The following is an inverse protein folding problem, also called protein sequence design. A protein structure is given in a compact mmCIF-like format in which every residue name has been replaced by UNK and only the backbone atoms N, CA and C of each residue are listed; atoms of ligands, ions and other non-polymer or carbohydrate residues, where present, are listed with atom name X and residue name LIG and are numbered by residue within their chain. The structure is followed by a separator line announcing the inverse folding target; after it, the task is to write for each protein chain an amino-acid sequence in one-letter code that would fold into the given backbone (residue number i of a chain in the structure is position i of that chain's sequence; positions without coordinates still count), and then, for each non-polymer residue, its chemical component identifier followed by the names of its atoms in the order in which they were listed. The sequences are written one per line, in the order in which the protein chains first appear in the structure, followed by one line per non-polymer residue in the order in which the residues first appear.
data_IF_183016789571
#
_entry.id   IF_183016789571
#
_cell.length_a   1.000
_cell.length_b   1.000
_cell.length_c   1.000
_cell.angle_alpha   90.00
_cell.angle_beta   90.00
_cell.angle_gamma   90.00
#
_symmetry.space_group_name_H-M   'P 1'
#
loop_
_entity.id
_entity.type
_entity.pdbx_description
1 polymer ?
#
# COMPACT_ATOMS: atom_id res chain seq x y z
N UNK A 1 18.70 4.44 -11.03
CA UNK A 1 19.27 4.41 -10.31
C UNK A 1 18.53 5.40 -8.67
N UNK A 2 17.72 4.69 -8.10
CA UNK A 2 16.21 5.08 -7.33
C UNK A 2 17.77 6.38 -5.97
N UNK A 3 16.88 7.61 -6.58
CA UNK A 3 17.66 8.94 -5.87
C UNK A 3 17.45 9.05 -4.79
N UNK A 4 17.77 8.26 -3.26
CA UNK A 4 17.28 8.50 -2.32
C UNK A 4 17.95 9.27 -1.10
N UNK A 5 19.43 9.52 -1.74
CA UNK A 5 19.92 10.85 -1.19
C UNK A 5 18.57 12.24 -0.68
N UNK A 6 18.07 12.28 -1.15
CA UNK A 6 17.23 13.51 -0.97
C UNK A 6 15.89 13.27 0.10
N UNK A 7 15.98 11.79 0.39
CA UNK A 7 14.77 11.53 1.86
C UNK A 7 15.93 11.63 2.91
N UNK A 8 14.77 12.43 3.61
CA UNK A 8 15.74 12.99 5.12
C UNK A 8 16.44 11.52 6.07
N UNK A 9 15.78 11.06 5.68
CA UNK A 9 16.11 9.43 6.81
C UNK A 9 17.78 8.73 5.70
N UNK A 10 17.86 8.89 5.10
CA UNK A 10 19.32 8.35 4.30
C UNK A 10 20.35 9.37 4.43
N UNK A 11 20.07 10.69 4.81
CA UNK A 11 21.11 12.02 4.94
C UNK A 11 22.25 11.39 6.00
N UNK A 12 22.26 10.38 6.78
CA UNK A 12 23.59 9.94 7.54
C UNK A 12 24.07 9.39 6.73
N UNK A 13 23.66 8.16 5.74
CA UNK A 13 24.39 7.34 5.23
C UNK A 13 25.60 8.04 4.25
N UNK A 14 26.46 7.29 4.34
CA UNK A 14 27.72 7.46 3.34
C UNK A 14 27.47 7.43 1.78
N UNK A 15 28.28 8.04 1.04
CA UNK A 15 27.92 8.21 -0.46
C UNK A 15 27.99 6.79 -0.81
N UNK A 16 29.16 6.47 -0.56
CA UNK A 16 29.01 4.76 -0.71
C UNK A 16 28.01 3.78 -0.95
N UNK A 17 27.33 4.35 0.31
CA UNK A 17 25.91 3.32 1.04
C UNK A 17 25.05 3.85 0.36
N UNK A 18 24.52 5.09 -0.19
CA UNK A 18 23.65 5.59 -0.97
C UNK A 18 24.00 4.63 -2.04
N UNK A 19 24.94 4.69 -2.71
CA UNK A 19 25.26 4.35 -4.11
C UNK A 19 24.88 2.85 -4.47
N UNK A 20 25.17 2.12 -3.13
CA UNK A 20 24.49 0.51 -3.39
C UNK A 20 23.54 0.25 -3.36
N UNK A 21 22.33 1.03 -2.79
CA UNK A 21 20.64 0.79 -3.07
C UNK A 21 19.92 0.78 -4.13
N UNK A 22 19.78 -0.58 -4.44
CA UNK A 22 19.06 -0.69 -6.01
C UNK A 22 17.52 -0.24 -4.97
N UNK A 23 16.99 -0.32 -4.39
CA UNK A 23 15.45 -0.16 -3.48
C UNK A 23 15.41 -0.06 -2.39
N UNK A 24 14.46 1.13 -1.83
CA UNK A 24 14.36 1.12 -0.47
C UNK A 24 12.94 1.75 -0.12
N UNK A 25 12.46 1.27 0.80
CA UNK A 25 10.80 2.02 1.48
C UNK A 25 11.22 2.33 2.92
N UNK A 26 10.77 3.53 2.76
CA UNK A 26 10.63 4.22 3.74
C UNK A 26 9.43 4.39 4.56
N UNK A 27 8.54 3.79 5.66
CA UNK A 27 7.57 3.87 6.11
C UNK A 27 7.55 4.19 8.06
N UNK A 28 6.68 3.68 8.83
CA UNK A 28 6.38 4.34 9.98
C UNK A 28 5.49 5.39 9.76
N UNK A 29 4.91 6.06 11.03
CA UNK A 29 4.19 7.36 11.23
C UNK A 29 4.73 7.97 11.04
N UNK A 30 6.28 8.62 11.05
CA UNK A 30 6.67 10.01 10.83
C UNK A 30 7.99 9.34 9.57
N UNK A 31 7.71 8.78 8.66
CA UNK A 31 8.98 8.46 7.76
C UNK A 31 10.07 8.23 8.67
N UNK A 32 10.14 7.37 9.53
CA UNK A 32 11.40 7.53 10.59
C UNK A 32 11.91 5.52 10.86
N UNK A 33 11.10 4.73 9.84
CA UNK A 33 11.81 3.43 9.38
C UNK A 33 12.02 3.43 8.00
N UNK A 34 13.60 2.43 8.14
CA UNK A 34 13.64 2.65 6.62
C UNK A 34 14.39 0.71 6.23
N UNK A 35 13.79 0.27 5.60
CA UNK A 35 14.26 -0.91 4.54
C UNK A 35 14.74 -0.46 3.59
N UNK A 36 16.07 -1.02 2.73
CA UNK A 36 16.71 -0.90 2.00
C UNK A 36 17.20 -2.23 1.11
N UNK A 37 17.28 -2.34 0.12
CA UNK A 37 18.42 -3.58 -0.71
C UNK A 37 19.23 -2.78 -1.61
N UNK A 38 20.34 -3.48 -1.36
CA UNK A 38 21.81 -3.62 -2.32
C UNK A 38 21.45 -3.95 -3.56
N UNK A 39 22.55 -3.79 -4.07
CA UNK A 39 22.67 -4.34 -5.72
C UNK A 39 23.40 -5.56 -5.39
N UNK A 40 24.06 -5.92 -4.15
CA UNK A 40 24.00 -7.54 -4.16
C UNK A 40 23.13 -8.34 -3.11
N UNK A 41 21.90 -7.66 -3.33
CA UNK A 41 20.88 -8.35 -2.90
C UNK A 41 20.42 -8.56 -1.09
N UNK A 42 22.09 -7.58 -0.52
CA UNK A 42 21.56 -7.65 0.88
C UNK A 42 20.35 -7.23 0.92
N UNK A 43 20.11 -7.20 2.91
CA UNK A 43 18.89 -6.21 3.03
C UNK A 43 19.24 -5.78 4.33
N UNK A 44 18.86 -4.20 4.57
CA UNK A 44 19.34 -3.30 5.82
C UNK A 44 18.21 -2.81 6.02
N UNK A 45 18.07 -2.31 7.42
CA UNK A 45 16.91 -1.83 7.85
C UNK A 45 17.46 -1.05 9.06
N UNK A 46 17.25 0.28 9.67
CA UNK A 46 17.13 1.07 10.54
C UNK A 46 15.78 2.51 11.10
N UNK A 47 15.91 2.51 11.80
CA UNK A 47 15.20 4.05 11.75
C UNK A 47 14.41 3.30 13.89
N UNK A 48 12.82 3.93 14.18
CA UNK A 48 12.55 3.75 14.80
C UNK A 48 11.88 2.38 14.95
N UNK A 49 12.09 1.20 16.21
CA UNK A 49 12.18 -0.11 16.21
C UNK A 49 10.89 -0.26 17.20
N UNK A 50 9.92 0.41 18.06
CA UNK A 50 9.21 0.69 18.78
C UNK A 50 8.22 -0.46 18.64
N UNK A 51 7.44 -1.12 17.64
CA UNK A 51 6.86 -2.14 17.05
C UNK A 51 7.18 -3.05 16.12
N UNK A 52 8.47 -3.57 16.60
CA UNK A 52 9.66 -4.56 16.00
C UNK A 52 9.44 -4.78 14.26
N UNK A 53 8.88 -3.05 14.07
CA UNK A 53 8.82 -3.35 12.04
C UNK A 53 10.55 -3.54 11.52
N UNK A 54 11.22 -2.94 12.30
CA UNK A 54 12.57 -3.29 12.04
C UNK A 54 13.17 -5.04 11.89
N UNK A 55 12.32 -5.93 12.61
CA UNK A 55 12.71 -7.89 12.39
C UNK A 55 14.23 -7.54 12.57
N UNK A 56 14.86 -6.65 13.69
CA UNK A 56 16.56 -7.38 13.86
C UNK A 56 16.22 -8.17 15.13
N UNK A 57 15.19 -8.65 15.96
CA UNK A 57 15.15 -9.62 17.00
C UNK A 57 15.09 -8.75 18.01
N UNK A 58 14.97 -7.66 18.19
CA UNK A 58 14.96 -6.64 19.38
C UNK A 58 13.55 -5.59 19.21
N UNK A 59 13.77 -4.69 20.04
CA UNK A 59 13.00 -3.28 20.12
C UNK A 59 13.84 -2.35 19.64
N UNK A 60 14.61 -2.23 19.95
CA UNK A 60 15.61 -1.15 19.69
C UNK A 60 15.58 -0.38 18.24
N UNK A 61 15.61 1.04 18.59
CA UNK A 61 15.68 2.06 17.34
C UNK A 61 17.24 1.91 17.15
N UNK A 62 17.55 2.37 15.72
CA UNK A 62 18.86 2.58 15.79
C UNK A 62 19.09 3.46 14.36
N UNK A 63 19.96 4.39 14.67
CA UNK A 63 19.92 4.98 13.18
C UNK A 63 21.08 4.46 12.12
N UNK A 64 22.04 3.26 12.83
CA UNK A 64 22.83 3.02 11.95
C UNK A 64 22.48 1.38 11.46
N UNK A 65 22.63 1.34 9.81
CA UNK A 65 21.84 0.29 9.49
C UNK A 65 22.04 -1.16 9.61
N UNK A 66 20.88 -1.71 10.18
CA UNK A 66 21.84 -3.07 10.92
C UNK A 66 20.96 -4.24 9.50
N UNK A 67 22.13 -4.89 9.45
CA UNK A 67 21.60 -6.38 8.23
C UNK A 67 20.86 -7.36 8.82
N UNK A 68 19.49 -7.37 8.03
CA UNK A 68 18.29 -8.26 7.85
C UNK A 68 18.97 -9.46 7.50
N UNK A 69 19.83 -10.21 8.10
CA UNK A 69 19.95 -11.80 7.28
C UNK A 69 19.59 -12.74 6.85
N UNK A 70 17.79 -12.60 7.53
CA UNK A 70 17.03 -13.50 7.24
C UNK A 70 16.27 -13.01 5.92
N UNK A 71 16.57 -12.26 5.13
CA UNK A 71 16.22 -11.93 3.78
C UNK A 71 16.61 -11.26 3.30
N UNK A 72 18.39 -11.77 3.19
CA UNK A 72 19.55 -11.33 1.93
C UNK A 72 19.78 -11.92 1.39
N UNK A 73 19.37 -12.35 0.03
CA UNK A 73 19.51 -12.99 -1.12
C UNK A 73 18.07 -13.30 -1.47
N UNK A 74 16.89 -13.16 -0.78
CA UNK A 74 15.56 -13.45 -1.17
C UNK A 74 14.73 -12.78 -2.27
N UNK A 75 15.32 -12.26 -3.06
CA UNK A 75 15.17 -10.99 -3.93
C UNK A 75 13.56 -10.34 -4.09
N UNK A 76 14.34 -9.04 -3.33
CA UNK A 76 12.46 -8.53 -3.04
C UNK A 76 11.64 -8.33 -3.91
N UNK A 77 10.70 -8.75 -3.86
CA UNK A 77 9.82 -7.99 -5.26
C UNK A 77 8.15 -7.06 -4.63
N UNK A 78 7.72 -7.30 -3.99
CA UNK A 78 6.70 -6.22 -2.87
C UNK A 78 6.90 -6.52 -1.61
N UNK A 79 6.36 -5.37 -0.88
CA UNK A 79 6.57 -4.92 0.14
C UNK A 79 5.27 -3.88 1.04
N UNK A 80 4.76 -4.10 1.78
CA UNK A 80 4.02 -3.23 2.26
C UNK A 80 4.28 -2.95 3.95
N UNK A 81 3.51 -1.91 4.83
CA UNK A 81 3.77 -1.58 6.02
C UNK A 81 2.28 -1.30 6.01
N UNK A 82 1.91 -1.75 7.44
CA UNK A 82 0.15 -1.68 7.87
C UNK A 82 0.11 -0.41 9.21
N UNK A 83 -0.64 0.42 9.10
CA UNK A 83 -0.69 1.24 10.30
C UNK A 83 -1.38 0.59 12.21
N UNK A 84 -1.48 -0.49 12.22
CA UNK A 84 -0.97 -1.18 13.10
C UNK A 84 -0.08 -2.05 12.97
N UNK A 85 1.08 -1.25 13.31
CA UNK A 85 2.63 -1.46 12.55
C UNK A 85 3.20 -2.94 12.57
N UNK A 86 2.99 -2.97 11.52
CA UNK A 86 3.50 -4.05 10.73
C UNK A 86 3.87 -4.31 9.66
N UNK A 87 4.92 -5.63 9.11
CA UNK A 87 5.37 -5.56 7.75
C UNK A 87 4.83 -6.91 6.82
N UNK A 88 4.65 -6.61 5.90
CA UNK A 88 4.59 -8.31 4.69
C UNK A 88 5.64 -7.41 3.96
N UNK A 89 6.45 -9.06 3.05
CA UNK A 89 7.23 -9.13 2.28
C UNK A 89 6.70 -9.92 1.51
N UNK A 90 7.29 -10.04 0.23
CA UNK A 90 7.22 -10.96 -0.50
C UNK A 90 8.37 -10.83 -1.55
N UNK A 91 8.93 -12.28 -2.39
CA UNK A 91 9.73 -12.35 -3.12
C UNK A 91 9.64 -12.38 -4.70
N UNK A 92 10.58 -12.43 -5.11
CA UNK A 92 10.45 -13.18 -6.55
C UNK A 92 9.77 -14.61 -6.99
N UNK A 93 10.20 -15.27 -6.15
CA UNK A 93 10.08 -16.86 -6.09
C UNK A 93 8.73 -16.67 -5.19
N UNK A 94 8.28 -15.65 -5.01
CA UNK A 94 6.53 -15.99 -4.11
C UNK A 94 6.51 -16.20 -2.79
N UNK A 95 7.62 -16.48 -2.06
CA UNK A 95 7.65 -16.59 -0.67
C UNK A 95 7.43 -15.21 0.00
N UNK A 96 6.38 -15.34 1.06
CA UNK A 96 5.56 -14.39 2.03
C UNK A 96 5.70 -14.12 3.14
N UNK A 97 6.83 -12.58 3.89
CA UNK A 97 7.41 -12.81 5.28
C UNK A 97 6.50 -12.07 5.91
N UNK A 98 6.17 -12.32 6.80
CA UNK A 98 5.85 -11.12 8.26
C UNK A 98 6.03 -10.84 9.36
N UNK A 99 6.43 -9.75 9.90
CA UNK A 99 6.72 -9.66 11.15
C UNK A 99 6.36 -7.77 12.14
N UNK A 100 6.56 -8.00 13.38
CA UNK A 100 6.23 -6.28 13.90
C UNK A 100 4.65 -6.97 14.61
N UNK A 101 3.80 -6.19 14.97
CA UNK A 101 2.56 -6.31 15.86
C UNK A 101 2.00 -7.11 15.01
N UNK A 102 1.03 -8.17 16.15
CA UNK A 102 0.48 -9.42 15.48
C UNK A 102 -0.71 -9.57 16.72
N UNK A 103 -1.05 -8.48 17.31
CA UNK A 103 -2.34 -8.57 17.97
C UNK A 103 -3.73 -9.02 18.06
N UNK A 104 -3.65 -8.99 16.44
CA UNK A 104 -5.25 -9.94 15.36
C UNK A 104 -4.46 -10.57 14.66
N UNK A 105 -3.42 -11.02 14.93
CA UNK A 105 -3.15 -12.40 13.82
C UNK A 105 -3.06 -11.65 12.84
N UNK A 106 -2.64 -10.69 12.12
CA UNK A 106 -1.79 -9.89 11.18
C UNK A 106 -0.83 -10.99 10.46
N UNK A 107 0.22 -11.56 10.85
CA UNK A 107 1.46 -11.82 10.64
C UNK A 107 0.67 -13.46 10.12
N UNK A 108 -0.51 -13.65 10.08
CA UNK A 108 -0.53 -14.85 9.49
C UNK A 108 -0.76 -16.09 9.78
N UNK A 109 0.13 -16.50 11.09
CA UNK A 109 0.87 -17.77 11.79
C UNK A 109 0.28 -18.46 12.33
N UNK A 110 -1.05 -18.19 12.58
CA UNK A 110 -1.88 -18.70 13.57
C UNK A 110 -2.17 -18.46 15.25
N UNK A 111 -1.07 -17.08 15.11
CA UNK A 111 -0.97 -16.45 16.77
C UNK A 111 -1.46 -15.30 16.85
N UNK A 112 -0.88 -14.81 18.06
CA UNK A 112 -1.10 -13.68 18.25
C UNK A 112 -0.09 -12.67 19.26
N UNK A 113 1.09 -13.51 18.73
CA UNK A 113 2.49 -13.18 19.75
C UNK A 113 3.01 -12.26 18.89
N UNK A 114 3.61 -10.64 18.68
CA UNK A 114 4.63 -10.38 18.59
C UNK A 114 5.56 -10.81 17.43
N UNK A 115 5.49 -10.20 16.06
CA UNK A 115 6.91 -10.90 15.23
C UNK A 115 8.13 -10.00 15.47
N UNK A 116 9.07 -10.75 16.32
CA UNK A 116 10.73 -9.43 16.33
C UNK A 116 11.65 -9.78 15.44
N UNK A 117 11.13 -11.08 14.26
CA UNK A 117 12.04 -11.37 12.84
C UNK A 117 11.08 -11.37 12.05
N UNK A 118 11.43 -11.24 10.72
CA UNK A 118 10.63 -11.72 9.57
C UNK A 118 10.38 -12.99 9.57
N UNK A 119 9.20 -13.56 9.56
CA UNK A 119 8.65 -15.36 9.65
C UNK A 119 8.36 -15.66 8.23
N UNK A 120 8.68 -16.73 7.51
CA UNK A 120 8.12 -16.93 6.61
C UNK A 120 6.55 -17.47 6.52
N UNK A 121 5.04 -16.82 6.24
CA UNK A 121 3.75 -16.91 6.34
C UNK A 121 3.51 -18.89 5.48
N UNK A 122 4.06 -19.74 6.16
CA UNK A 122 3.56 -20.81 5.65
C UNK A 122 2.65 -21.87 5.40
N UNK A 123 1.73 -21.24 5.24
CA UNK A 123 0.33 -21.69 5.54
C UNK A 123 -0.73 -21.70 4.13
N UNK A 124 -1.86 -21.35 3.58
CA UNK A 124 -2.24 -21.07 2.21
C UNK A 124 -1.54 -20.59 1.28
N UNK A 125 -0.17 -20.24 1.13
CA UNK A 125 -0.03 -19.30 0.51
C UNK A 125 1.17 -20.52 -0.12
N UNK A 126 2.16 -21.15 0.84
CA UNK A 126 2.83 -21.73 0.30
C UNK A 126 3.15 -22.59 -0.99
N UNK A 127 1.53 -22.80 -2.17
CA UNK A 127 1.65 -23.46 -3.03
C UNK A 127 1.43 -22.36 -3.86
N UNK A 128 1.67 -21.33 -3.80
CA UNK A 128 1.03 -19.94 -4.27
C UNK A 128 1.98 -18.96 -4.66
N UNK A 129 2.35 -18.70 -6.00
CA UNK A 129 3.92 -17.63 -5.99
C UNK A 129 2.56 -16.15 -6.04
N UNK A 130 3.23 -15.89 -4.88
CA UNK A 130 2.46 -14.91 -4.41
C UNK A 130 3.72 -13.38 -5.52
N UNK A 131 2.84 -12.38 -5.54
CA UNK A 131 3.28 -11.12 -6.62
C UNK A 131 3.11 -9.77 -6.01
N UNK A 132 2.07 -9.63 -5.07
CA UNK A 132 1.60 -8.27 -4.44
C UNK A 132 1.50 -8.61 -3.09
N UNK A 133 1.70 -7.82 -2.05
CA UNK A 133 1.40 -7.96 -0.77
C UNK A 133 0.99 -6.67 -0.16
N UNK A 134 -0.31 -5.77 0.50
CA UNK A 134 -0.54 -5.29 0.74
C UNK A 134 -0.98 -5.50 2.43
N UNK A 135 -0.36 -4.32 3.37
CA UNK A 135 -1.06 -4.09 5.02
C UNK A 135 -2.09 -2.69 4.89
N UNK A 136 -3.44 -3.21 5.76
CA UNK A 136 -4.24 -2.24 6.32
C UNK A 136 -3.54 -2.08 7.85
N UNK A 137 -4.64 -1.50 8.48
CA UNK A 137 -4.17 -1.52 10.16
C UNK A 137 -4.20 -2.84 10.93
N UNK A 138 -4.53 -4.13 10.66
CA UNK A 138 -4.30 -4.88 11.30
C UNK A 138 -5.13 -6.13 10.72
N UNK A 139 -4.92 -5.73 9.28
CA UNK A 139 -5.12 -6.83 8.06
C UNK A 139 -4.22 -7.01 7.19
N UNK A 140 -4.14 -8.28 6.63
CA UNK A 140 -2.89 -7.81 5.79
C UNK A 140 -3.74 -8.99 4.21
N UNK A 141 -3.50 -8.44 3.18
CA UNK A 141 -3.93 -9.04 1.90
C UNK A 141 -2.38 -9.33 0.95
N UNK A 142 -2.54 -11.04 0.34
CA UNK A 142 -1.58 -11.32 -0.72
C UNK A 142 -2.39 -11.58 -2.14
N UNK A 143 -1.47 -11.07 -3.04
CA UNK A 143 -2.12 -11.70 -4.47
C UNK A 143 -1.45 -12.49 -4.64
N UNK A 144 -1.95 -13.37 -5.29
CA UNK A 144 -1.02 -14.75 -6.35
C UNK A 144 -1.05 -14.66 -7.53
N UNK A 145 0.28 -14.74 -8.64
CA UNK A 145 0.20 -14.66 -9.95
C UNK A 145 -0.80 -15.11 -10.84
N UNK A 146 -1.33 -15.70 -10.46
CA UNK A 146 -2.96 -16.76 -10.72
C UNK A 146 -4.01 -16.02 -10.61
N UNK A 147 -4.12 -14.60 -9.93
CA UNK A 147 -4.68 -13.53 -9.58
C UNK A 147 -5.93 -14.47 -8.65
N UNK A 148 -5.32 -15.15 -7.68
CA UNK A 148 -6.11 -15.87 -6.36
C UNK A 148 -5.51 -14.46 -5.46
N UNK A 149 -6.91 -13.98 -4.39
CA UNK A 149 -6.30 -13.22 -3.31
C UNK A 149 -6.78 -13.69 -1.84
N UNK A 150 -5.95 -13.69 -1.33
CA UNK A 150 -5.79 -13.78 0.38
C UNK A 150 -5.45 -12.72 0.95
N UNK A 151 -6.85 -12.96 2.09
CA UNK A 151 -6.65 -12.32 3.16
C UNK A 151 -6.76 -12.64 5.05
N UNK A 152 -6.43 -11.84 5.72
CA UNK A 152 -6.18 -12.60 6.83
C UNK A 152 -6.15 -11.14 8.12
N UNK A 153 -5.93 -11.64 9.25
CA UNK A 153 -6.04 -10.50 10.74
C UNK A 153 -6.99 -10.07 10.96
N UNK A 154 -7.28 -8.95 11.48
CA UNK A 154 -8.51 -7.98 11.91
C UNK A 154 -9.36 -7.77 10.93
N UNK A 155 -10.93 -8.13 11.53
CA UNK A 155 -11.84 -8.56 10.54
C UNK A 155 -13.11 -8.02 10.85
N UNK A 156 -13.12 -7.43 12.35
CA UNK A 156 -14.49 -6.65 12.94
C UNK A 156 -15.30 -5.78 12.05
N UNK A 157 -14.76 -5.07 10.61
CA UNK A 157 -15.56 -4.67 9.77
C UNK A 157 -15.70 -5.26 8.04
N UNK A 158 -15.40 -6.92 8.24
CA UNK A 158 -15.03 -7.53 7.27
C UNK A 158 -14.06 -7.29 6.57
N UNK A 159 -13.35 -6.28 6.70
CA UNK A 159 -12.06 -6.07 5.80
C UNK A 159 -11.35 -7.45 5.38
N UNK A 160 -11.23 -8.43 5.77
CA UNK A 160 -10.58 -10.04 5.43
C UNK A 160 -11.63 -10.23 4.20
N UNK A 161 -13.04 -9.86 4.10
CA UNK A 161 -14.03 -10.45 2.87
C UNK A 161 -14.62 -11.81 3.32
N UNK A 162 -14.48 -12.37 4.00
CA UNK A 162 -14.24 -13.81 4.30
C UNK A 162 -16.52 -13.90 4.75
N UNK A 163 -17.12 -12.85 4.68
CA UNK A 163 -18.79 -12.81 5.01
C UNK A 163 -18.87 -12.72 6.41
N UNK A 164 -17.77 -12.48 7.36
CA UNK A 164 -18.27 -12.85 8.45
C UNK A 164 -16.76 -11.63 9.24
N UNK A 165 -17.33 -11.26 10.28
CA UNK A 165 -16.35 -10.29 11.13
C UNK A 165 -15.63 -10.92 12.37
N UNK A 166 -15.36 -12.28 11.96
CA UNK A 166 -13.90 -13.10 12.45
C UNK A 166 -13.00 -12.75 12.14
N UNK A 167 -12.25 -12.86 13.27
CA UNK A 167 -10.57 -12.34 12.50
C UNK A 167 -10.14 -13.99 12.17
N UNK A 168 -9.34 -13.49 11.06
CA UNK A 168 -8.90 -14.84 10.70
C UNK A 168 -7.32 -14.89 10.89
N UNK A 169 -6.83 -15.91 11.62
CA UNK A 169 -5.47 -16.38 12.03
C UNK A 169 -4.57 -16.23 10.98
N UNK A 170 -4.92 -16.98 10.10
CA UNK A 170 -4.08 -17.79 8.82
C UNK A 170 -4.76 -16.98 7.94
N UNK A 171 -4.13 -16.49 6.79
CA UNK A 171 -4.38 -16.40 4.96
C UNK A 171 -5.40 -17.61 4.64
N UNK A 172 -6.30 -16.63 4.16
CA UNK A 172 -8.01 -17.34 3.71
C UNK A 172 -8.00 -16.94 2.08
N UNK A 173 -8.56 -17.59 1.16
CA UNK A 173 -8.88 -16.91 0.12
C UNK A 173 -10.15 -16.33 0.01
N UNK A 174 -10.64 -15.41 -0.36
CA UNK A 174 -11.29 -14.49 -0.26
C UNK A 174 -12.19 -14.93 -2.33
N UNK A 175 -12.91 -15.78 -1.75
CA UNK A 175 -13.79 -16.29 -2.78
C UNK A 175 -15.08 -16.11 -3.27
N UNK A 176 -15.79 -15.41 -2.41
CA UNK A 176 -16.93 -14.84 -2.74
C UNK A 176 -17.14 -13.77 -4.42
N UNK A 177 -17.58 -12.96 -4.47
CA UNK A 177 -17.65 -12.51 -5.80
C UNK A 177 -16.20 -12.22 -6.71
N UNK A 178 -15.30 -12.25 -6.11
CA UNK A 178 -14.23 -12.33 -6.91
C UNK A 178 -13.74 -13.98 -7.48
N UNK A 179 -15.25 -15.05 -7.27
CA UNK A 179 -14.75 -16.10 -7.85
C UNK A 179 -14.94 -16.36 -9.25
N UNK A 180 -14.29 -16.68 -10.58
CA UNK A 180 -13.37 -16.37 -11.67
C UNK A 180 -13.13 -15.24 -12.20
N UNK A 181 -12.97 -14.28 -11.11
CA UNK A 181 -12.52 -12.97 -11.91
C UNK A 181 -10.69 -13.25 -11.20
N UNK A 182 -9.62 -12.58 -12.56
CA UNK A 182 -8.30 -12.35 -12.16
C UNK A 182 -8.06 -11.28 -11.37
N UNK A 183 -7.67 -11.35 -10.12
CA UNK A 183 -7.73 -9.96 -9.21
C UNK A 183 -5.97 -9.51 -10.37
N UNK A 184 -5.97 -8.13 -10.39
CA UNK A 184 -4.14 -7.94 -11.12
C UNK A 184 -3.99 -6.74 -10.25
N UNK A 185 -4.58 -5.93 -8.81
CA UNK A 185 -4.13 -5.21 -8.31
C UNK A 185 -4.86 -5.09 -6.92
N UNK A 186 -4.32 -4.81 -5.51
CA UNK A 186 -4.63 -4.73 -4.46
C UNK A 186 -4.54 -3.50 -3.80
N UNK A 187 -5.25 -3.16 -2.59
CA UNK A 187 -5.04 -1.78 -2.24
C UNK A 187 -5.70 -2.16 -0.83
N UNK A 188 -5.00 -1.46 0.64
CA UNK A 188 -5.75 -1.36 1.79
C UNK A 188 -5.61 -0.28 2.59
N UNK A 189 -6.73 0.46 2.78
CA UNK A 189 -7.35 1.36 3.46
C UNK A 189 -7.21 1.06 5.04
N UNK A 190 -7.11 1.96 6.05
CA UNK A 190 -7.01 1.63 7.19
C UNK A 190 -7.47 0.03 7.53
N UNK A 191 -9.50 0.03 7.61
CA UNK A 191 -10.09 -0.47 8.10
C UNK A 191 -11.04 -1.21 6.45
N UNK A 192 -10.56 -0.92 5.49
CA UNK A 192 -10.83 -1.28 4.11
C UNK A 192 -10.36 -1.82 3.07
N UNK A 193 -10.65 -2.78 2.09
CA UNK A 193 -9.77 -3.56 1.41
C UNK A 193 -10.32 -3.36 0.34
N UNK A 194 -9.48 -3.24 -1.18
CA UNK A 194 -9.80 -2.86 -3.08
C UNK A 194 -9.32 -3.71 -3.33
N UNK A 195 -10.16 -4.27 -4.27
CA UNK A 195 -9.16 -5.31 -5.67
C UNK A 195 -9.24 -4.66 -7.12
N UNK A 196 -8.61 -4.41 -7.85
CA UNK A 196 -8.86 -4.56 -9.50
C UNK A 196 -8.19 -5.44 -9.54
N UNK A 197 -9.42 -6.21 -11.13
CA UNK A 197 -10.07 -7.39 -11.57
C UNK A 197 -9.08 -6.79 -13.01
N UNK A 198 -8.99 -8.26 -13.62
CA UNK A 198 -7.84 -7.94 -15.31
C UNK A 198 -9.00 -6.92 -16.29
N UNK A 199 -10.19 -6.98 -15.78
CA UNK A 199 -11.61 -6.16 -16.98
C UNK A 199 -11.15 -4.26 -16.62
N UNK A 200 -10.46 -3.85 -15.48
CA UNK A 200 -10.30 -2.86 -15.06
C UNK A 200 -11.61 -2.46 -13.82
N UNK A 201 -12.44 -3.34 -13.87
CA UNK A 201 -13.30 -3.15 -12.81
C UNK A 201 -12.96 -3.00 -11.05
N UNK A 202 -13.49 -2.34 -10.20
CA UNK A 202 -13.18 -2.07 -8.64
C UNK A 202 -14.06 -3.29 -7.60
N UNK A 203 -13.97 -3.60 -6.67
CA UNK A 203 -14.05 -4.23 -6.02
C UNK A 203 -13.55 -3.68 -4.35
N UNK A 204 -14.59 -2.90 -3.78
CA UNK A 204 -14.27 -2.69 -2.24
C UNK A 204 -15.04 -3.45 -1.46
N UNK A 205 -14.40 -3.79 -0.03
CA UNK A 205 -15.22 -4.58 1.21
C UNK A 205 -14.36 -3.75 2.68
N UNK A 206 -15.42 -3.97 3.64
CA UNK A 206 -14.79 -3.83 5.04
C UNK A 206 -15.77 -2.65 5.33
N UNK A 207 -14.73 -1.78 6.36
CA UNK A 207 -15.27 -0.32 6.67
C UNK A 207 -15.57 0.96 5.48
N UNK A 208 -16.81 1.15 6.15
CA UNK A 208 -17.41 2.27 4.70
C UNK A 208 -18.15 3.45 5.52
N UNK A 209 -18.04 3.54 6.43
CA UNK A 209 -18.70 4.68 7.65
C UNK A 209 -18.12 6.12 6.77
N UNK A 210 -17.19 6.21 5.99
CA UNK A 210 -16.94 7.52 5.25
C UNK A 210 -17.07 7.83 3.77
N UNK A 211 -17.63 6.18 3.70
CA UNK A 211 -17.60 6.40 2.07
C UNK A 211 -16.76 5.98 1.18
N UNK A 212 -16.09 5.20 2.25
CA UNK A 212 -14.36 5.03 1.33
C UNK A 212 -14.57 3.61 0.43
N UNK A 213 -15.50 3.05 0.46
CA UNK A 213 -15.74 2.25 -0.19
C UNK A 213 -16.26 2.73 -1.87
N UNK A 214 -16.74 3.61 -1.80
CA UNK A 214 -16.99 4.63 -3.05
C UNK A 214 -18.44 3.58 -4.02
N UNK A 215 -19.66 2.93 -2.78
CA UNK A 215 -20.49 2.25 -2.85
C UNK A 215 -21.94 3.18 -2.99
N UNK A 216 -22.23 4.53 -2.88
CA UNK A 216 -23.22 5.61 -2.61
C UNK A 216 -23.66 5.45 -1.17
N UNK A 217 -22.64 4.93 0.08
CA UNK A 217 -23.96 4.64 1.03
C UNK A 217 -22.28 4.30 2.01
N UNK A 218 -22.95 4.40 3.24
CA UNK A 218 -21.72 3.99 4.07
C UNK A 218 -22.26 3.02 5.05
N UNK A 219 -22.61 1.88 4.39
CA UNK A 219 -23.10 0.45 5.04
C UNK A 219 -21.50 -0.35 4.84
N UNK A 220 -20.81 -0.60 5.61
CA UNK A 220 -19.79 -1.53 6.07
C UNK A 220 -20.24 -2.74 5.14
N UNK A 221 -19.29 -3.51 4.26
CA UNK A 221 -19.31 -4.79 3.87
C UNK A 221 -18.48 -6.05 3.53
N UNK A 222 -19.11 -6.88 4.35
CA UNK A 222 -18.32 -8.08 4.50
C UNK A 222 -17.48 -9.12 3.74
N UNK A 223 -18.23 -8.66 2.21
CA UNK A 223 -17.37 -9.70 1.12
C UNK A 223 -17.32 -8.60 -0.13
N UNK A 224 -16.48 -9.27 -1.24
CA UNK A 224 -15.64 -7.74 -1.71
C UNK A 224 -17.76 -7.35 -2.72
N UNK A 225 -17.57 -6.12 -2.70
CA UNK A 225 -18.52 -5.34 -3.65
C UNK A 225 -18.32 -4.48 -4.73
N UNK A 226 -18.67 -4.53 -5.80
CA UNK A 226 -18.72 -3.91 -6.93
C UNK A 226 -18.95 -2.66 -6.77
N UNK A 227 -17.60 -2.19 -7.05
CA UNK A 227 -18.01 -0.03 -7.33
C UNK A 227 -18.70 0.34 -8.62
N UNK A 228 -20.09 0.06 -8.82
CA UNK A 228 -20.55 0.04 -9.50
C UNK A 228 -20.78 1.53 -10.68
N UNK A 229 -20.46 2.69 -9.61
CA UNK A 229 -20.06 4.29 -10.41
C UNK A 229 -19.06 4.12 -11.18
N UNK A 230 -17.87 3.31 -11.49
CA UNK A 230 -16.90 3.21 -12.37
C UNK A 230 -17.45 1.89 -13.41
N UNK A 231 -18.82 1.79 -13.57
CA UNK A 231 -18.89 1.15 -14.67
C UNK A 231 -18.55 1.64 -16.14
N UNK A 232 -18.07 0.98 -16.92
CA UNK A 232 -17.29 1.67 -18.06
C UNK A 232 -16.03 2.33 -18.03
N UNK A 233 -15.51 2.37 -17.01
CA UNK A 233 -14.26 2.61 -16.57
C UNK A 233 -13.00 1.74 -16.50
N UNK A 234 -11.94 1.72 -17.32
CA UNK A 234 -11.01 0.35 -16.45
C UNK A 234 -9.86 1.21 -15.99
N UNK A 235 -10.16 0.89 -14.52
CA UNK A 235 -9.12 1.19 -13.42
C UNK A 235 -7.84 0.20 -13.61
N UNK A 236 -6.77 1.11 -13.98
CA UNK A 236 -5.49 0.72 -13.80
C UNK A 236 -4.50 0.53 -12.61
N UNK A 237 -4.59 1.78 -11.69
CA UNK A 237 -4.23 1.59 -10.35
C UNK A 237 -5.20 2.13 -9.12
N UNK A 238 -4.82 1.34 -8.31
CA UNK A 238 -5.82 2.07 -7.13
C UNK A 238 -4.61 2.05 -5.47
N UNK A 239 -5.08 3.44 -5.36
CA UNK A 239 -4.21 3.26 -3.81
C UNK A 239 -5.04 3.87 -2.47
N UNK A 240 -5.09 3.51 -0.91
CA UNK A 240 -5.67 4.04 -0.11
C UNK A 240 -5.19 4.56 0.70
N UNK A 241 -5.48 5.94 1.01
CA UNK A 241 -5.33 6.41 2.25
C UNK A 241 -5.76 5.88 3.77
N UNK A 242 -6.10 6.82 4.95
CA UNK A 242 -6.45 6.16 5.72
C UNK A 242 -7.90 6.33 5.85
N UNK A 243 -9.40 6.77 5.18
CA UNK A 243 -10.70 6.50 4.46
C UNK A 243 -10.78 7.20 3.69
N UNK A 244 -9.90 7.18 2.42
CA UNK A 244 -10.37 7.44 1.06
C UNK A 244 -9.68 6.73 0.26
N UNK A 245 -10.08 6.23 -1.06
CA UNK A 245 -9.45 5.92 -2.10
C UNK A 245 -9.29 6.76 -3.35
N UNK A 246 -8.25 6.60 -4.04
CA UNK A 246 -7.89 7.31 -5.26
C UNK A 246 -7.66 6.37 -6.16
N UNK A 247 -8.17 6.35 -7.42
CA UNK A 247 -8.14 5.64 -8.80
C UNK A 247 -7.94 6.34 -9.77
N UNK A 248 -6.83 5.47 -10.50
CA UNK A 248 -6.04 5.93 -12.28
C UNK A 248 -6.82 4.98 -13.41
N UNK A 249 -7.52 5.59 -14.13
CA UNK A 249 -8.17 5.19 -15.38
C UNK A 249 -6.98 4.85 -16.19
N UNK A 250 -7.23 4.03 -17.58
CA UNK A 250 -6.40 3.90 -18.74
C UNK A 250 -6.38 4.64 -19.02
N UNK A 251 -7.80 5.68 -19.61
CA UNK A 251 -7.70 7.07 -20.04
C UNK A 251 -6.95 8.50 -19.27
N UNK A 252 -6.29 8.25 -18.37
CA UNK A 252 -5.32 8.84 -17.52
C UNK A 252 -6.49 10.27 -16.45
N UNK A 253 -7.52 9.74 -16.29
CA UNK A 253 -8.50 10.03 -15.40
C UNK A 253 -8.43 9.74 -14.12
N UNK A 254 -8.23 10.61 -12.94
CA UNK A 254 -8.54 10.52 -11.81
C UNK A 254 -9.58 10.22 -10.96
N UNK A 255 -9.58 9.21 -10.22
CA UNK A 255 -11.51 9.29 -9.20
C UNK A 255 -10.98 9.25 -7.98
N UNK A 256 -11.63 10.36 -6.70
CA UNK A 256 -11.28 10.07 -5.44
C UNK A 256 -12.80 10.18 -5.26
N UNK A 257 -12.50 9.06 -3.57
CA UNK A 257 -13.52 8.85 -2.63
C UNK A 257 -13.39 8.63 -1.37
N UNK A 258 -14.69 8.71 -0.46
CA UNK A 258 -14.34 8.71 0.60
C UNK A 258 -14.36 9.88 1.43
N UNK A 259 -13.39 9.59 2.69
CA UNK A 259 -13.43 11.09 3.40
C UNK A 259 -12.31 12.05 3.28
N UNK A 260 -12.79 13.56 3.23
CA UNK A 260 -12.93 14.40 2.63
C UNK A 260 -12.52 16.00 4.40
N UNK A 261 -12.65 15.58 5.10
CA UNK A 261 -12.77 16.50 6.10
C UNK A 261 -11.93 17.53 5.98
N UNK A 262 -10.52 17.02 5.22
CA UNK A 262 -9.04 17.97 5.03
C UNK A 262 -8.96 18.25 3.90
N UNK A 263 -9.88 17.71 2.88
CA UNK A 263 -9.46 17.95 1.56
C UNK A 263 -9.02 17.33 0.75
N UNK A 264 -8.62 16.22 1.10
CA UNK A 264 -7.84 14.88 0.68
C UNK A 264 -8.11 14.53 -0.34
N UNK A 265 -9.45 14.59 -0.76
CA UNK A 265 -9.95 14.40 -2.10
C UNK A 265 -9.99 15.29 -3.48
N UNK A 266 -9.18 16.71 -3.11
CA UNK A 266 -9.06 17.84 -4.15
C UNK A 266 -10.11 18.30 -4.80
N UNK A 267 -11.51 18.38 -4.48
CA UNK A 267 -12.40 18.42 -4.96
C UNK A 267 -13.08 20.33 -4.63
N UNK A 268 -11.90 20.98 -3.53
CA UNK A 268 -12.40 22.22 -3.38
C UNK A 268 -13.11 22.05 -2.40
N UNK A 269 -13.36 21.33 -1.60
CA UNK A 269 -14.33 21.03 -0.61
C UNK A 269 -14.14 20.19 0.40
N UNK A 270 -14.74 20.01 1.41
CA UNK A 270 -14.50 19.29 2.49
C UNK A 270 -15.58 18.40 2.86
N UNK A 271 -16.50 18.34 2.24
CA UNK A 271 -17.54 16.83 2.18
C UNK A 271 -17.16 15.53 1.44
N UNK A 272 -17.09 14.73 1.92
CA UNK A 272 -17.04 13.30 2.30
C UNK A 272 -17.91 12.91 1.00
N UNK A 273 -17.11 12.19 -0.02
CA UNK A 273 -17.73 11.82 -1.26
C UNK A 273 -17.86 10.25 -0.55
N UNK A 274 -19.70 9.52 -1.20
CA UNK A 274 -19.89 8.45 -0.95
C UNK A 274 -19.32 7.57 -2.15
N UNK A 275 -19.36 8.08 -3.47
CA UNK A 275 -19.42 7.58 -4.90
C UNK A 275 -17.68 8.14 -5.15
N UNK A 276 -17.02 7.27 -6.41
CA UNK A 276 -16.11 7.93 -7.14
C UNK A 276 -16.29 9.31 -7.89
N UNK A 277 -15.93 10.49 -7.16
CA UNK A 277 -16.08 11.54 -8.32
C UNK A 277 -14.62 11.86 -9.12
N UNK A 278 -14.59 12.06 -10.51
CA UNK A 278 -13.49 12.53 -11.43
C UNK A 278 -13.43 13.74 -10.83
N UNK A 279 -11.68 13.69 -10.60
CA UNK A 279 -11.16 14.92 -10.35
C UNK A 279 -10.27 15.96 -11.45
N UNK A 280 -11.16 16.83 -11.69
CA UNK A 280 -10.59 17.30 -12.72
C UNK A 280 -9.29 18.20 -12.49
N UNK A 281 -8.35 17.71 -13.54
CA UNK A 281 -7.14 18.97 -13.23
C UNK A 281 -7.09 20.02 -14.66
N UNK A 282 -7.09 20.86 -13.82
CA UNK A 282 -6.56 22.54 -14.94
C UNK A 282 -5.57 21.59 -15.63
N UNK A 283 -5.89 21.64 -16.90
CA UNK A 283 -4.20 22.04 -18.00
C UNK A 283 -3.74 23.08 -17.75
N UNK A 284 -2.98 23.28 -17.19
CA UNK A 284 -1.65 24.52 -16.72
C UNK A 284 -2.64 25.57 -17.56
N UNK A 285 -2.71 26.45 -17.70
CA UNK A 285 -3.20 27.45 -18.15
C UNK A 285 -2.01 27.86 -18.94
N UNK A 286 -1.36 27.90 -20.41
CA UNK A 286 -0.24 28.22 -20.75
C UNK A 286 -0.32 29.73 -20.78
N UNK A 287 -0.05 30.37 -19.85
CA UNK A 287 0.47 31.76 -19.07
C UNK A 287 1.42 32.32 -20.53
N UNK A 288 1.68 32.46 -21.94
CA UNK A 288 2.51 32.85 -22.88
C UNK A 288 2.81 34.36 -22.36
N UNK A 289 3.48 34.93 -21.38
CA UNK A 289 4.01 35.97 -21.50
C UNK A 289 5.36 36.22 -20.79
N UNK A 290 6.31 36.66 -21.51
CA UNK A 290 7.78 36.99 -20.94
C UNK A 290 8.84 36.31 -21.30
N UNK A 291 9.86 36.87 -22.67
CA UNK A 291 10.66 36.26 -23.38
C UNK A 291 11.74 36.71 -21.96
N UNK A 292 11.93 35.75 -21.36
CA UNK A 292 13.28 35.66 -20.65
C UNK A 292 13.49 34.43 -19.40
N UNK A 293 12.26 33.86 -19.38
CA UNK A 293 12.26 32.59 -18.18
C UNK A 293 12.55 31.22 -18.73
N UNK A 294 13.36 30.57 -18.39
CA UNK A 294 14.08 29.31 -18.67
C UNK A 294 13.11 28.07 -18.51
N UNK A 295 12.44 27.42 -19.39
CA UNK A 295 11.64 26.57 -19.88
C UNK A 295 11.57 25.76 -19.00
N UNK A 296 11.50 25.22 -17.92
CA UNK A 296 11.67 23.61 -17.99
C UNK A 296 9.92 22.87 -18.11
N UNK A 297 9.77 22.17 -19.37
CA UNK A 297 9.04 21.48 -19.91
C UNK A 297 9.00 20.24 -19.09
N UNK A 298 7.96 19.86 -18.28
CA UNK A 298 8.01 18.29 -17.83
C UNK A 298 6.77 17.77 -18.94
N UNK A 299 7.36 17.16 -19.56
CA UNK A 299 6.47 16.32 -19.87
C UNK A 299 6.64 14.87 -19.16
N UNK A 300 5.44 15.00 -18.42
CA UNK A 300 4.98 14.33 -17.31
C UNK A 300 4.19 13.15 -17.97
N UNK A 301 5.04 12.05 -18.48
CA UNK A 301 4.00 10.69 -18.71
C UNK A 301 3.69 10.03 -17.17
N UNK A 302 2.53 9.41 -17.82
CA UNK A 302 1.31 9.44 -16.99
C UNK A 302 1.68 8.73 -15.53
N UNK A 303 3.01 7.82 -15.06
CA UNK A 303 3.46 7.51 -14.01
C UNK A 303 3.97 8.73 -13.31
N UNK A 304 4.36 9.52 -13.60
CA UNK A 304 5.14 10.97 -13.41
C UNK A 304 3.89 11.29 -12.54
N UNK A 305 2.72 11.83 -13.25
CA UNK A 305 1.72 12.23 -13.17
C UNK A 305 0.84 11.67 -11.80
N UNK A 306 0.94 10.52 -11.70
CA UNK A 306 0.52 9.67 -10.71
C UNK A 306 1.22 9.60 -9.59
N UNK A 307 2.12 9.37 -9.35
CA UNK A 307 3.44 9.94 -8.68
C UNK A 307 3.52 11.29 -8.02
N UNK A 308 3.31 12.22 -8.92
CA UNK A 308 3.35 13.33 -8.27
C UNK A 308 2.10 14.14 -7.23
N UNK A 309 1.08 13.56 -7.90
CA UNK A 309 -0.36 13.45 -6.98
C UNK A 309 0.00 13.05 -5.61
N UNK A 310 0.09 11.65 -5.70
CA UNK A 310 0.44 11.00 -4.10
C UNK A 310 1.96 11.66 -3.61
N UNK A 311 2.70 12.22 -4.16
CA UNK A 311 3.36 13.20 -2.99
C UNK A 311 2.71 15.00 -3.31
N UNK A 312 2.26 15.58 -3.77
CA UNK A 312 1.51 16.52 -3.71
C UNK A 312 0.65 16.53 -2.37
N UNK A 313 -0.40 15.23 -2.41
CA UNK A 313 -1.27 15.25 -1.19
C UNK A 313 -0.52 14.67 0.05
N UNK A 314 -0.08 13.53 0.05
CA UNK A 314 1.22 13.08 0.72
C UNK A 314 1.53 14.49 1.68
N UNK A 315 2.25 15.34 0.75
CA UNK A 315 2.77 16.72 1.81
C UNK A 315 1.94 17.62 2.08
N UNK A 316 0.51 17.70 2.10
CA UNK A 316 -0.42 18.68 2.71
C UNK A 316 -1.18 17.89 3.66
N UNK A 317 -0.99 16.53 3.98
CA UNK A 317 -1.99 15.66 4.43
C UNK A 317 -0.90 14.45 5.69
N UNK A 318 -1.05 15.08 6.68
CA UNK A 318 -0.05 14.32 7.72
C UNK A 318 0.26 12.82 7.63
N UNK A 319 1.02 12.76 6.75
CA UNK A 319 2.26 11.56 6.67
C UNK A 319 1.75 10.26 6.84
N UNK A 320 0.80 9.98 6.02
CA UNK A 320 0.08 8.79 5.86
C UNK A 320 -0.14 7.64 4.71
N UNK A 321 0.30 6.60 4.49
CA UNK A 321 0.37 5.15 3.76
C UNK A 321 1.46 5.27 2.46
N UNK A 322 2.17 4.86 2.27
CA UNK A 322 3.32 5.05 0.89
C UNK A 322 2.99 3.26 0.70
N UNK A 323 1.93 3.08 -0.29
CA UNK A 323 1.98 2.46 -1.77
C UNK A 323 2.82 3.01 -2.43
N UNK A 324 4.01 1.97 -2.37
CA UNK A 324 5.11 2.11 -3.91
C UNK A 324 5.54 3.00 -4.37
N UNK A 325 6.38 3.84 -3.71
CA UNK A 325 7.44 4.54 -3.75
C UNK A 325 8.91 3.95 -4.10
N UNK A 326 8.66 2.95 -5.32
CA UNK A 326 9.81 2.23 -6.09
C UNK A 326 10.05 1.10 -4.96
N UNK A 327 9.29 -0.24 -6.07
CA UNK A 327 9.73 -1.29 -6.02
C UNK A 327 10.02 -2.21 -7.24
#
# INVERSE_FOLDING_TARGET
MVDVGKWPIFTLLSPQEIASIRKACVFGTSANEAIYVTHNDEVFVFGLNCSNCLGTGDNQSTIVPKKLEALCGKKISSLSYGSGPHVLLCTEDGEVYAWGHNGYSQLGNGATNQGITPVQVCTNLLIKRVVEVACGSHHSMALSADGDLYAWGYNNCGQVGSGSTANQPTPRRVSNCLQGKMVVSIACGQTSSMAIVNNGEVYGWGYNGNGQLGLGNNGNQLTPCRVAALHGVCILQIVCGYAHTLALSDEGLLYAWGANTYGQLGTGNKSNQLSPLQIMMEKERLVEDSPLSIRYNLLLTRKHLWLFFLLRFQFYMNRKFMKDVIL
#
